data_IF_917814843032
#
_entry.id   IF_917814843032
#
_cell.length_a   1.000
_cell.length_b   1.000
_cell.length_c   1.000
_cell.angle_alpha   90.00
_cell.angle_beta   90.00
_cell.angle_gamma   90.00
#
_symmetry.space_group_name_H-M   'P 1'
#
loop_
_entity.id
_entity.type
_entity.pdbx_description
1 polymer ?
#
# COMPACT_ATOMS: atom_id res chain seq x y z
N UNK A 1 -36.29 2.05 39.23
CA UNK A 1 -35.59 0.78 39.68
C UNK A 1 -34.59 0.53 38.83
N UNK A 2 -33.49 0.92 39.27
CA UNK A 2 -32.00 0.35 38.52
C UNK A 2 -32.14 -1.30 38.20
N UNK A 3 -32.48 -1.84 37.29
CA UNK A 3 -32.37 -3.50 37.42
C UNK A 3 -30.84 -3.15 36.92
N UNK A 4 -29.82 -3.88 37.49
CA UNK A 4 -28.55 -4.61 36.92
C UNK A 4 -28.58 -5.86 36.88
N UNK A 5 -28.74 -6.67 36.24
CA UNK A 5 -28.36 -8.40 36.05
C UNK A 5 -27.41 -8.20 35.31
N UNK A 6 -27.11 -10.03 36.12
CA UNK A 6 -25.75 -10.56 36.37
C UNK A 6 -25.88 -11.75 35.83
N UNK A 7 -25.45 -12.64 34.59
CA UNK A 7 -25.70 -13.72 34.19
C UNK A 7 -26.79 -13.60 33.16
N UNK A 8 -27.32 -13.27 32.47
CA UNK A 8 -28.29 -13.22 31.48
C UNK A 8 -27.79 -14.44 30.34
N UNK A 9 -28.77 -15.23 30.49
CA UNK A 9 -28.77 -16.39 29.15
C UNK A 9 -30.36 -15.74 28.78
N UNK A 10 -29.74 -15.29 27.66
CA UNK A 10 -31.26 -15.25 26.84
C UNK A 10 -31.42 -16.13 25.74
N UNK A 11 -32.47 -17.31 25.82
CA UNK A 11 -32.66 -18.30 25.12
C UNK A 11 -33.71 -17.88 23.82
N UNK A 12 -33.62 -17.86 22.66
CA UNK A 12 -34.70 -18.55 21.81
C UNK A 12 -35.99 -17.23 21.87
N UNK A 13 -35.64 -15.39 20.97
CA UNK A 13 -36.97 -15.12 20.87
C UNK A 13 -37.25 -14.24 22.34
N UNK A 14 -36.08 -13.51 22.33
CA UNK A 14 -35.77 -12.96 23.89
C UNK A 14 -36.03 -11.27 23.55
N UNK A 15 -36.83 -10.53 24.00
CA UNK A 15 -35.81 -8.75 24.21
C UNK A 15 -35.62 -8.73 25.49
N UNK A 16 -34.50 -8.44 25.66
CA UNK A 16 -33.53 -7.95 26.98
C UNK A 16 -33.10 -6.53 26.71
N UNK A 17 -33.47 -5.59 27.62
CA UNK A 17 -33.49 -4.23 27.67
C UNK A 17 -32.98 -3.79 29.35
N UNK A 18 -32.05 -4.42 29.58
CA UNK A 18 -31.09 -3.97 30.91
C UNK A 18 -30.32 -2.97 31.19
N UNK A 19 -30.80 -1.86 32.20
CA UNK A 19 -29.59 -0.88 32.03
C UNK A 19 -27.75 -1.37 32.03
N UNK A 20 -27.80 -2.32 33.36
CA UNK A 20 -26.09 -2.80 33.33
C UNK A 20 -26.40 -4.37 33.23
N UNK A 21 -25.73 -4.85 32.90
CA UNK A 21 -25.25 -6.25 32.82
C UNK A 21 -23.64 -7.02 32.79
N UNK A 22 -23.60 -7.79 33.30
CA UNK A 22 -22.82 -8.48 33.15
C UNK A 22 -22.66 -9.99 33.05
N UNK A 23 -21.86 -10.60 31.99
CA UNK A 23 -22.20 -11.79 31.30
C UNK A 23 -23.01 -12.12 30.87
N UNK A 24 -23.27 -12.03 29.66
CA UNK A 24 -24.74 -12.20 28.78
C UNK A 24 -24.21 -13.06 27.74
N UNK A 25 -25.17 -14.17 27.62
CA UNK A 25 -24.67 -14.63 26.52
C UNK A 25 -26.67 -15.28 26.11
N UNK A 26 -26.09 -14.44 24.94
CA UNK A 26 -27.23 -14.19 23.91
C UNK A 26 -27.75 -15.60 22.86
N UNK A 27 -28.50 -16.43 22.71
CA UNK A 27 -28.48 -17.65 21.78
C UNK A 27 -29.52 -17.41 20.78
N UNK A 28 -29.70 -17.38 19.72
CA UNK A 28 -30.61 -17.54 18.48
C UNK A 28 -31.75 -16.70 18.63
N UNK A 29 -32.09 -15.54 17.72
CA UNK A 29 -33.16 -14.93 17.28
C UNK A 29 -33.35 -13.84 18.55
N UNK A 30 -32.09 -13.32 19.31
CA UNK A 30 -32.39 -12.47 20.12
C UNK A 30 -31.90 -11.03 20.04
N UNK A 31 -32.44 -10.15 20.39
CA UNK A 31 -32.70 -8.66 20.45
C UNK A 31 -32.05 -8.03 21.93
N UNK A 32 -31.21 -7.48 22.12
CA UNK A 32 -30.09 -7.06 23.68
C UNK A 32 -29.97 -5.90 23.28
N UNK A 33 -30.52 -4.93 24.03
CA UNK A 33 -30.21 -3.76 23.63
C UNK A 33 -29.86 -3.02 25.61
N UNK A 34 -28.59 -2.75 25.48
CA UNK A 34 -27.69 -2.29 26.89
C UNK A 34 -27.34 -0.63 26.72
N UNK A 35 -27.47 -0.45 28.16
CA UNK A 35 -26.59 0.76 27.99
C UNK A 35 -25.49 0.24 28.67
N UNK A 36 -24.99 -0.78 29.45
CA UNK A 36 -23.73 -0.84 29.81
C UNK A 36 -23.58 -2.46 29.86
N UNK A 37 -22.56 -2.83 29.54
CA UNK A 37 -22.52 -4.26 29.36
C UNK A 37 -21.07 -4.95 29.22
N UNK A 38 -20.61 -5.96 30.00
CA UNK A 38 -19.52 -6.75 30.38
C UNK A 38 -19.36 -8.08 29.88
N UNK A 39 -18.43 -8.55 28.80
CA UNK A 39 -18.79 -10.25 28.50
C UNK A 39 -19.87 -10.53 27.90
N UNK A 40 -19.94 -10.00 26.95
CA UNK A 40 -21.14 -10.33 25.59
C UNK A 40 -20.51 -11.63 25.01
N UNK A 41 -21.53 -12.77 25.00
CA UNK A 41 -21.20 -14.01 23.98
C UNK A 41 -22.66 -13.91 23.06
N UNK A 42 -22.86 -13.60 21.66
CA UNK A 42 -23.59 -13.28 21.03
C UNK A 42 -23.52 -14.83 20.25
N UNK A 43 -24.41 -16.17 19.88
CA UNK A 43 -24.37 -16.85 19.07
C UNK A 43 -25.55 -17.24 18.65
N UNK A 44 -25.87 -16.72 17.18
CA UNK A 44 -26.60 -17.67 16.01
C UNK A 44 -27.68 -16.25 15.50
N UNK A 45 -28.14 -15.26 14.95
CA UNK A 45 -28.64 -14.59 14.13
C UNK A 45 -29.32 -13.56 15.56
N UNK A 46 -27.80 -13.35 16.22
CA UNK A 46 -28.27 -12.20 17.28
C UNK A 46 -27.92 -10.83 16.81
N UNK A 47 -29.15 -9.92 17.22
CA UNK A 47 -29.18 -8.38 16.77
C UNK A 47 -28.76 -7.84 18.69
N UNK A 48 -27.35 -6.86 18.40
CA UNK A 48 -27.26 -6.94 19.65
C UNK A 48 -26.53 -5.12 19.77
N UNK A 49 -27.33 -4.61 20.32
CA UNK A 49 -27.26 -2.72 20.29
C UNK A 49 -26.53 -2.46 21.53
N UNK A 50 -25.63 -1.90 21.89
CA UNK A 50 -25.24 -1.36 23.28
C UNK A 50 -24.54 0.34 22.71
N UNK A 51 -24.17 0.91 24.34
CA UNK A 51 -24.15 2.08 24.00
C UNK A 51 -22.85 2.10 24.74
N UNK A 52 -22.29 0.92 25.77
CA UNK A 52 -21.16 0.81 26.35
C UNK A 52 -20.89 -0.65 26.54
N UNK A 53 -20.22 -1.42 25.63
CA UNK A 53 -19.21 -2.88 25.96
C UNK A 53 -18.43 -2.90 26.32
N UNK A 54 -17.62 -4.24 26.91
CA UNK A 54 -16.53 -4.37 27.29
C UNK A 54 -16.38 -6.09 26.90
N UNK A 55 -15.43 -6.62 26.05
CA UNK A 55 -15.59 -7.58 25.44
C UNK A 55 -16.91 -8.34 24.48
N UNK A 56 -17.26 -7.83 23.73
CA UNK A 56 -18.25 -8.76 22.77
C UNK A 56 -17.60 -10.07 22.32
N UNK A 57 -18.20 -10.93 21.95
CA UNK A 57 -17.39 -12.01 21.25
C UNK A 57 -18.54 -12.55 20.57
N UNK A 58 -18.54 -12.57 19.11
CA UNK A 58 -19.89 -13.63 18.31
C UNK A 58 -19.01 -14.88 17.67
N UNK A 59 -20.28 -15.15 17.38
CA UNK A 59 -19.39 -16.74 16.84
C UNK A 59 -19.80 -17.19 15.48
N UNK A 60 -21.50 -16.59 15.08
CA UNK A 60 -22.10 -16.67 13.73
C UNK A 60 -23.00 -15.94 13.26
N UNK A 61 -22.90 -15.72 12.12
CA UNK A 61 -24.10 -14.76 11.90
C UNK A 61 -25.19 -14.00 12.64
N UNK A 62 -24.34 -12.43 13.32
CA UNK A 62 -24.72 -11.54 14.02
C UNK A 62 -24.47 -9.91 13.69
N UNK A 63 -25.32 -8.96 14.36
CA UNK A 63 -25.16 -7.82 14.12
C UNK A 63 -24.56 -7.39 15.11
N UNK A 64 -23.45 -6.37 14.91
CA UNK A 64 -23.12 -5.89 16.22
C UNK A 64 -22.69 -4.50 16.06
N UNK A 65 -23.64 -3.68 16.79
CA UNK A 65 -23.60 -1.80 16.63
C UNK A 65 -23.29 -1.42 18.25
N UNK A 66 -22.39 -1.75 18.89
CA UNK A 66 -22.16 -0.83 20.08
C UNK A 66 -21.45 0.86 19.93
N UNK A 67 -22.12 1.93 20.60
CA UNK A 67 -21.88 2.96 20.50
C UNK A 67 -19.78 3.31 20.85
N UNK A 68 -20.02 2.14 21.71
CA UNK A 68 -18.39 2.35 22.00
C UNK A 68 -18.46 1.28 22.54
N UNK A 69 -16.86 0.13 22.30
CA UNK A 69 -16.86 -0.97 22.66
C UNK A 69 -15.02 -1.02 23.04
N UNK A 70 -15.01 -1.71 23.76
CA UNK A 70 -13.57 -2.27 23.94
C UNK A 70 -13.48 -3.94 23.90
N UNK A 71 -12.55 -4.24 23.33
CA UNK A 71 -12.47 -6.18 22.40
C UNK A 71 -13.79 -6.43 22.00
N UNK A 72 -13.99 -6.69 20.26
CA UNK A 72 -14.88 -7.41 19.58
C UNK A 72 -14.00 -8.14 19.26
N UNK A 73 -14.28 -9.48 18.93
CA UNK A 73 -14.02 -10.36 18.17
C UNK A 73 -14.84 -11.56 17.68
N UNK A 74 -15.17 -11.72 16.07
CA UNK A 74 -15.88 -12.20 15.70
C UNK A 74 -15.51 -13.29 15.17
N UNK A 75 -15.89 -14.42 14.49
CA UNK A 75 -15.34 -15.72 14.32
C UNK A 75 -15.98 -16.41 12.86
N UNK A 76 -17.29 -15.66 12.18
CA UNK A 76 -17.83 -16.32 10.98
C UNK A 76 -18.95 -15.38 10.76
N UNK A 77 -19.01 -14.98 9.71
CA UNK A 77 -20.37 -14.36 8.78
C UNK A 77 -20.76 -13.53 10.09
N UNK A 78 -20.12 -12.43 10.41
CA UNK A 78 -20.53 -11.20 11.31
C UNK A 78 -20.40 -9.89 10.90
N UNK A 79 -21.75 -8.83 10.94
CA UNK A 79 -21.25 -7.02 10.55
C UNK A 79 -21.32 -6.63 11.87
N UNK A 80 -20.26 -5.79 11.73
CA UNK A 80 -19.58 -5.30 13.25
C UNK A 80 -19.82 -3.67 12.71
N UNK A 81 -20.30 -2.62 13.44
CA UNK A 81 -20.27 -0.98 13.01
C UNK A 81 -20.56 -0.32 14.36
N UNK A 82 -19.33 -0.54 15.25
CA UNK A 82 -18.96 0.34 16.73
C UNK A 82 -18.74 2.03 15.78
N UNK A 83 -19.75 2.40 16.53
CA UNK A 83 -19.18 3.56 16.46
C UNK A 83 -17.50 4.47 16.83
N UNK A 84 -17.65 3.87 17.87
CA UNK A 84 -15.99 3.65 18.53
C UNK A 84 -15.31 2.33 19.14
N UNK A 85 -14.61 1.64 18.47
CA UNK A 85 -13.62 0.55 18.94
C UNK A 85 -12.54 0.68 19.52
N UNK A 86 -12.06 0.14 20.44
CA UNK A 86 -10.70 -0.39 21.03
C UNK A 86 -10.46 -1.76 21.25
N UNK A 87 -9.67 -2.41 19.61
CA UNK A 87 -9.57 -3.94 19.32
C UNK A 87 -10.73 -4.73 18.71
N UNK A 88 -10.52 -4.77 17.31
CA UNK A 88 -11.60 -5.37 16.57
C UNK A 88 -10.92 -6.42 16.12
N UNK A 89 -11.14 -8.02 16.56
CA UNK A 89 -10.89 -9.07 16.03
C UNK A 89 -11.75 -9.47 14.99
N UNK A 90 -11.32 -10.28 13.55
CA UNK A 90 -12.50 -10.45 12.56
C UNK A 90 -11.75 -11.43 11.86
N UNK A 91 -12.50 -12.43 11.66
CA UNK A 91 -12.33 -13.77 11.25
C UNK A 91 -13.06 -14.23 10.37
N UNK A 92 -12.96 -14.94 9.28
CA UNK A 92 -13.94 -15.62 8.48
C UNK A 92 -14.88 -14.94 7.72
N UNK A 93 -15.14 -14.29 6.60
CA UNK A 93 -16.10 -13.45 6.18
C UNK A 93 -17.01 -12.64 6.77
N UNK A 94 -15.96 -11.85 7.28
CA UNK A 94 -16.82 -11.06 8.47
C UNK A 94 -16.67 -9.30 7.61
N UNK A 95 -17.68 -8.88 8.41
CA UNK A 95 -17.71 -7.01 7.86
C UNK A 95 -17.52 -6.52 8.94
N UNK A 96 -16.37 -5.08 8.81
CA UNK A 96 -16.17 -4.61 10.16
C UNK A 96 -15.91 -3.12 9.48
N UNK A 97 -16.94 -2.35 9.78
CA UNK A 97 -17.13 -1.17 9.04
C UNK A 97 -17.27 0.06 10.37
N UNK A 98 -16.39 -0.04 11.48
CA UNK A 98 -16.48 0.86 12.74
C UNK A 98 -15.78 2.59 12.33
N UNK A 99 -16.91 3.91 12.36
CA UNK A 99 -16.72 5.04 12.29
C UNK A 99 -15.09 5.29 12.54
N UNK A 100 -14.74 4.72 14.21
CA UNK A 100 -13.50 5.18 13.86
C UNK A 100 -12.66 3.90 15.34
N UNK A 101 -11.84 3.56 14.91
CA UNK A 101 -11.20 2.33 15.49
C UNK A 101 -9.59 2.41 16.03
N UNK A 102 -9.23 2.32 17.06
CA UNK A 102 -7.85 1.75 17.26
C UNK A 102 -7.90 0.06 17.20
N UNK A 103 -6.35 -0.42 16.51
CA UNK A 103 -6.64 -1.73 16.33
C UNK A 103 -7.93 -2.56 15.34
N UNK A 104 -7.59 -3.27 14.16
CA UNK A 104 -8.20 -3.91 13.55
C UNK A 104 -7.43 -5.19 13.15
N UNK A 105 -7.87 -6.30 13.22
CA UNK A 105 -7.25 -7.76 13.24
C UNK A 105 -8.08 -8.09 12.12
N UNK A 106 -7.47 -8.36 10.85
CA UNK A 106 -8.79 -9.48 9.95
C UNK A 106 -7.86 -10.39 9.41
N UNK A 107 -8.81 -11.44 9.21
CA UNK A 107 -8.19 -12.99 9.18
C UNK A 107 -9.25 -13.41 7.81
N UNK A 108 -8.83 -13.78 6.74
CA UNK A 108 -9.94 -15.34 5.98
C UNK A 108 -10.87 -14.04 4.97
N UNK A 109 -11.20 -13.52 3.66
CA UNK A 109 -12.12 -13.63 3.06
C UNK A 109 -12.87 -12.01 4.11
N UNK A 110 -12.34 -11.24 5.16
CA UNK A 110 -12.90 -10.46 5.92
C UNK A 110 -12.81 -8.79 5.10
N UNK A 111 -13.59 -8.25 5.42
CA UNK A 111 -13.92 -6.62 4.71
C UNK A 111 -13.83 -6.00 5.87
N UNK A 112 -12.93 -5.13 5.88
CA UNK A 112 -12.51 -3.79 6.75
C UNK A 112 -13.01 -2.32 6.23
N UNK A 113 -13.69 -1.82 6.72
CA UNK A 113 -14.04 -0.54 6.17
C UNK A 113 -13.97 0.55 7.10
N UNK A 114 -13.44 0.92 7.79
CA UNK A 114 -13.17 1.70 8.90
C UNK A 114 -13.08 3.28 8.46
N UNK A 115 -13.91 4.01 8.67
CA UNK A 115 -14.17 5.82 8.24
C UNK A 115 -12.30 6.26 9.28
N UNK A 116 -11.67 5.64 10.38
CA UNK A 116 -10.79 6.50 10.53
C UNK A 116 -10.46 5.18 11.39
N UNK A 117 -8.83 4.92 11.14
CA UNK A 117 -8.08 3.75 11.85
C UNK A 117 -6.72 4.28 12.20
N UNK A 118 -6.61 3.61 13.56
CA UNK A 118 -5.19 3.60 14.03
C UNK A 118 -4.36 1.95 13.63
N UNK A 119 -3.92 1.22 12.84
CA UNK A 119 -3.49 0.02 12.82
C UNK A 119 -4.53 -0.81 12.39
N UNK A 120 -4.14 -1.34 11.16
CA UNK A 120 -5.55 -2.30 10.34
C UNK A 120 -4.37 -3.64 10.14
N UNK A 121 -4.31 -4.58 10.86
CA UNK A 121 -3.02 -6.03 10.20
C UNK A 121 -4.66 -6.67 9.45
N UNK A 122 -4.38 -7.01 8.17
CA UNK A 122 -5.07 -8.22 7.37
C UNK A 122 -4.23 -9.16 7.19
N UNK A 123 -4.83 -10.35 6.91
CA UNK A 123 -4.37 -11.74 6.70
C UNK A 123 -5.25 -12.50 5.70
N UNK A 124 -5.04 -12.90 4.21
CA UNK A 124 -5.31 -14.31 3.69
C UNK A 124 -7.10 -13.08 3.10
N UNK A 125 -6.63 -12.98 1.56
CA UNK A 125 -7.73 -12.75 1.27
C UNK A 125 -9.21 -11.31 1.68
N UNK A 126 -7.93 -10.78 2.50
CA UNK A 126 -9.28 -9.83 3.50
C UNK A 126 -9.07 -8.53 2.19
N UNK A 127 -10.29 -7.53 2.48
CA UNK A 127 -10.50 -6.38 1.21
C UNK A 127 -10.71 -5.50 2.23
N UNK A 128 -9.72 -3.97 2.64
CA UNK A 128 -9.19 -3.03 3.48
C UNK A 128 -9.48 -1.81 2.75
N UNK A 129 -10.79 -1.42 3.23
CA UNK A 129 -11.02 0.02 2.74
C UNK A 129 -11.13 1.04 3.30
N UNK A 130 -10.01 1.75 4.44
CA UNK A 130 -10.11 2.88 5.33
C UNK A 130 -10.23 4.05 4.91
N UNK A 131 -11.14 4.87 5.11
CA UNK A 131 -11.16 6.44 4.59
C UNK A 131 -10.13 7.25 4.52
N UNK A 132 -9.46 7.18 6.31
CA UNK A 132 -8.01 7.62 6.84
C UNK A 132 -7.66 6.47 7.67
N UNK A 133 -6.42 6.11 7.59
CA UNK A 133 -5.49 5.29 8.48
C UNK A 133 -4.42 5.44 8.61
N UNK A 134 -3.66 5.22 10.13
CA UNK A 134 -2.43 5.05 10.38
C UNK A 134 -1.73 3.95 10.51
N UNK A 135 -0.92 3.01 9.61
CA UNK A 135 -0.58 1.92 9.72
C UNK A 135 -1.59 0.75 9.31
N UNK A 136 -1.35 0.56 7.95
CA UNK A 136 -2.16 -0.80 7.30
C UNK A 136 -0.73 -2.07 7.30
N UNK A 137 -1.47 -3.04 7.42
CA UNK A 137 -0.14 -4.13 7.52
C UNK A 137 -1.14 -5.30 6.36
N UNK A 138 -0.80 -5.91 5.14
CA UNK A 138 -1.02 -6.03 4.48
C UNK A 138 -0.37 -7.91 3.75
N UNK A 139 -0.98 -9.35 4.46
CA UNK A 139 -0.40 -10.29 3.66
C UNK A 139 -1.45 -11.33 2.89
N UNK A 140 -0.65 -11.68 2.15
CA UNK A 140 -1.26 -12.48 1.22
C UNK A 140 -2.85 -12.33 0.30
N UNK A 141 -2.15 -12.00 -0.90
CA UNK A 141 -3.91 -11.92 -1.79
C UNK A 141 -4.98 -10.88 -1.30
N UNK A 142 -4.32 -10.15 -0.76
CA UNK A 142 -4.98 -8.74 -0.17
C UNK A 142 -5.32 -8.01 -1.18
N UNK A 143 -6.55 -6.93 -0.69
CA UNK A 143 -6.51 -5.49 -1.61
C UNK A 143 -6.71 -4.80 -0.75
N UNK A 144 -5.64 -3.65 -0.57
CA UNK A 144 -5.91 -2.38 0.13
C UNK A 144 -5.71 -1.21 -0.77
N UNK A 145 -7.12 -0.58 -0.21
CA UNK A 145 -7.85 0.72 -1.01
C UNK A 145 -8.11 1.47 -0.13
N UNK A 146 -6.81 2.41 0.80
CA UNK A 146 -7.53 3.38 1.74
C UNK A 146 -7.21 4.77 0.36
N UNK A 147 -8.42 5.45 1.26
CA UNK A 147 -8.65 6.94 0.47
C UNK A 147 -7.25 8.16 0.53
N UNK A 148 -6.42 7.68 2.25
CA UNK A 148 -5.44 8.37 2.81
C UNK A 148 -5.30 7.46 3.78
N UNK A 149 -3.73 7.49 3.63
CA UNK A 149 -3.06 6.32 4.53
C UNK A 149 -1.46 7.20 5.32
N UNK A 150 -0.93 7.07 6.03
CA UNK A 150 -0.03 7.01 6.51
C UNK A 150 1.04 5.51 6.68
N UNK A 151 1.96 5.03 6.51
CA UNK A 151 2.27 3.90 6.42
C UNK A 151 1.18 2.92 5.87
N UNK A 152 1.56 1.90 4.80
CA UNK A 152 0.80 0.79 4.40
C UNK A 152 2.22 -0.33 3.89
N UNK A 153 2.14 -1.63 4.32
CA UNK A 153 2.81 -2.62 4.34
C UNK A 153 2.66 -3.30 3.73
N UNK A 154 2.73 -4.12 2.66
CA UNK A 154 2.38 -5.39 1.74
C UNK A 154 3.08 -6.24 1.31
N UNK A 155 3.18 -7.31 1.68
CA UNK A 155 3.88 -8.79 1.18
C UNK A 155 2.76 -9.75 0.21
N UNK A 156 3.10 -10.47 -0.37
CA UNK A 156 3.36 -11.42 -1.22
C UNK A 156 1.89 -11.30 -1.80
N UNK A 157 1.67 -10.86 -3.20
CA UNK A 157 0.49 -10.68 -4.38
C UNK A 157 -0.28 -10.05 -3.63
N UNK A 158 -0.20 -9.05 -2.78
CA UNK A 158 -1.01 -7.62 -2.13
C UNK A 158 -1.26 -7.05 -3.30
N UNK A 159 -2.35 -6.19 -3.47
CA UNK A 159 -2.61 -5.27 -4.58
C UNK A 159 -2.87 -4.10 -3.51
N UNK A 160 -2.03 -2.74 -3.92
CA UNK A 160 -2.55 -1.18 -3.07
C UNK A 160 -2.66 -0.35 -3.74
N UNK A 161 -3.49 -0.42 -4.17
CA UNK A 161 -4.25 1.02 -4.22
C UNK A 161 -4.72 2.80 -3.59
N UNK A 162 -3.90 3.00 -2.73
CA UNK A 162 -4.48 3.99 -2.10
C UNK A 162 -4.70 5.56 -3.09
N UNK A 163 -5.62 6.38 -2.80
CA UNK A 163 -5.99 7.93 -3.41
C UNK A 163 -4.57 8.15 -3.02
N UNK A 164 -4.06 8.46 -1.90
CA UNK A 164 -3.47 9.20 -1.23
C UNK A 164 -2.24 8.18 -0.19
N UNK A 165 -1.04 8.38 -0.26
CA UNK A 165 -0.27 8.21 0.80
C UNK A 165 0.97 8.76 1.07
N UNK A 166 1.58 8.24 2.65
CA UNK A 166 3.14 8.48 3.10
C UNK A 166 3.82 7.12 3.25
N UNK A 167 4.33 6.74 2.11
CA UNK A 167 5.01 5.32 2.89
C UNK A 167 4.31 4.38 2.15
N UNK A 168 5.02 3.61 1.40
CA UNK A 168 4.37 2.02 1.10
C UNK A 168 5.43 1.73 0.90
N UNK A 169 5.30 0.17 1.29
CA UNK A 169 6.63 -1.28 1.41
C UNK A 169 6.12 -2.07 1.11
N UNK A 170 6.07 -2.18 -0.33
CA UNK A 170 5.72 -3.71 -1.01
C UNK A 170 6.89 -4.86 -1.54
N UNK A 171 6.75 -5.97 -0.55
CA UNK A 171 7.20 -6.93 -1.36
C UNK A 171 6.81 -8.37 -2.13
N UNK A 172 7.52 -8.92 -2.66
CA UNK A 172 7.42 -10.10 -3.43
C UNK A 172 5.95 -10.31 -3.90
N UNK A 173 6.51 -9.85 -5.43
CA UNK A 173 4.84 -10.15 -6.61
C UNK A 173 3.97 -9.26 -6.45
N UNK A 174 4.30 -7.87 -5.82
CA UNK A 174 3.51 -6.96 -5.03
C UNK A 174 2.92 -5.51 -6.02
N UNK A 175 1.02 -5.80 -6.34
CA UNK A 175 0.73 -4.36 -7.46
C UNK A 175 0.53 -3.29 -6.28
N UNK A 176 1.27 -1.33 -6.52
CA UNK A 176 1.22 -0.61 -5.88
C UNK A 176 0.85 0.52 -7.25
N UNK A 177 -0.30 1.15 -7.02
CA UNK A 177 -0.85 1.83 -7.47
C UNK A 177 -1.47 3.12 -7.00
N UNK A 178 -0.62 4.10 -6.41
CA UNK A 178 -1.21 4.65 -5.78
C UNK A 178 -1.66 6.08 -6.83
N UNK A 179 -2.52 7.10 -6.43
CA UNK A 179 -2.93 8.62 -7.29
C UNK A 179 -1.37 9.37 -7.00
N UNK A 180 -1.14 9.53 -5.81
CA UNK A 180 -0.36 10.14 -5.12
C UNK A 180 0.66 9.16 -3.92
N UNK A 181 1.95 9.56 -4.02
CA UNK A 181 2.82 8.79 -2.92
C UNK A 181 3.56 9.70 -2.40
N UNK A 182 3.97 10.15 -1.49
CA UNK A 182 5.42 10.48 -1.05
C UNK A 182 5.80 8.87 -0.68
N UNK A 183 7.10 8.38 -1.11
CA UNK A 183 8.05 7.24 -0.68
C UNK A 183 7.25 5.93 -0.95
N UNK A 184 7.86 5.31 -1.86
CA UNK A 184 7.13 3.92 -2.50
C UNK A 184 9.05 2.86 -1.84
N UNK A 185 8.66 2.08 -1.66
CA UNK A 185 9.99 1.13 -1.31
C UNK A 185 9.17 -0.32 -1.95
N UNK A 186 9.65 -0.66 -3.37
CA UNK A 186 9.47 -2.03 -3.65
C UNK A 186 10.53 -2.74 -3.71
N UNK A 187 10.41 -4.64 -3.78
CA UNK A 187 11.13 -5.56 -3.86
C UNK A 187 10.26 -6.53 -4.43
N UNK A 188 11.69 -7.09 -4.84
CA UNK A 188 11.57 -8.61 -5.91
C UNK A 188 9.53 -8.73 -6.82
N UNK A 189 9.77 -8.72 -7.82
CA UNK A 189 9.10 -8.78 -8.68
C UNK A 189 7.64 -8.20 -8.39
N UNK A 190 7.72 -6.90 -7.94
CA UNK A 190 6.58 -5.81 -7.48
C UNK A 190 7.23 -5.00 -9.17
N UNK A 191 5.49 -4.49 -9.06
CA UNK A 191 5.00 -3.67 -10.19
C UNK A 191 4.84 -2.37 -9.44
N UNK A 192 5.13 -1.03 -9.64
CA UNK A 192 4.91 0.35 -9.10
C UNK A 192 4.37 0.96 -9.93
N UNK A 193 3.32 1.95 -10.52
CA UNK A 193 2.13 2.06 -10.77
C UNK A 193 1.85 3.73 -10.57
N UNK A 194 2.68 4.44 -9.78
CA UNK A 194 2.13 5.60 -9.12
C UNK A 194 1.62 6.52 -10.20
N UNK A 195 0.50 7.25 -10.06
CA UNK A 195 0.52 8.79 -11.07
C UNK A 195 1.48 9.84 -10.77
N UNK A 196 1.18 10.07 -9.57
CA UNK A 196 2.98 10.67 -9.24
C UNK A 196 3.23 10.35 -7.44
N UNK A 197 4.62 10.56 -7.91
CA UNK A 197 5.21 10.19 -6.75
C UNK A 197 6.56 11.16 -5.60
N UNK A 198 7.09 11.07 -5.17
CA UNK A 198 7.97 12.01 -4.45
C UNK A 198 9.02 10.71 -4.19
N UNK A 199 10.07 10.31 -5.19
CA UNK A 199 10.82 9.08 -4.21
C UNK A 199 10.25 7.48 -4.49
N UNK A 200 10.57 6.82 -5.22
CA UNK A 200 10.92 5.37 -5.62
C UNK A 200 11.96 4.37 -5.18
N UNK A 201 12.06 3.80 -4.65
CA UNK A 201 13.31 2.98 -4.45
C UNK A 201 12.36 1.26 -5.09
N UNK A 202 13.45 0.59 -6.36
CA UNK A 202 13.37 -0.37 -6.75
C UNK A 202 14.36 -1.39 -6.38
N UNK A 203 14.45 -2.79 -6.06
CA UNK A 203 15.15 -3.80 -6.41
C UNK A 203 14.68 -5.37 -6.63
N UNK A 204 15.49 -5.52 -7.56
CA UNK A 204 15.33 -7.20 -7.82
C UNK A 204 14.13 -7.23 -8.56
N UNK A 205 14.16 -7.28 -9.84
CA UNK A 205 12.92 -7.79 -10.95
C UNK A 205 11.92 -6.71 -10.84
N UNK A 206 12.25 -5.91 -10.31
CA UNK A 206 11.06 -4.70 -10.13
C UNK A 206 10.51 -3.89 -11.31
N UNK A 207 9.36 -3.74 -11.57
CA UNK A 207 8.74 -3.09 -12.89
C UNK A 207 8.18 -1.60 -12.42
N UNK A 208 8.66 -0.50 -12.74
CA UNK A 208 8.34 1.13 -12.14
C UNK A 208 8.11 2.24 -13.58
N UNK A 209 6.26 2.35 -13.46
CA UNK A 209 5.77 3.30 -14.54
C UNK A 209 5.08 4.55 -14.06
N UNK A 210 5.77 5.73 -13.12
CA UNK A 210 5.17 6.52 -12.77
C UNK A 210 5.11 7.05 -14.05
N UNK A 211 3.77 7.99 -13.79
CA UNK A 211 3.25 8.96 -14.85
C UNK A 211 4.28 10.10 -14.41
N UNK A 212 4.76 10.62 -13.05
CA UNK A 212 5.13 11.62 -13.00
C UNK A 212 6.07 11.27 -11.31
N UNK A 213 7.33 11.51 -11.67
CA UNK A 213 8.19 11.47 -10.44
C UNK A 213 9.26 12.23 -10.32
N UNK A 214 9.71 12.25 -9.09
CA UNK A 214 11.00 13.15 -8.35
C UNK A 214 11.42 11.58 -7.34
N UNK A 215 12.83 11.25 -7.82
CA UNK A 215 13.60 10.34 -7.30
C UNK A 215 13.68 9.47 -8.31
N UNK A 216 14.08 8.40 -8.95
CA UNK A 216 13.38 7.13 -8.42
C UNK A 216 15.33 6.08 -8.42
N UNK A 217 15.22 5.39 -7.66
CA UNK A 217 16.37 4.61 -7.25
C UNK A 217 16.18 2.79 -7.63
N UNK A 218 16.91 2.83 -8.70
CA UNK A 218 16.78 0.86 -9.26
C UNK A 218 17.50 0.26 -9.01
N UNK A 219 17.45 -0.60 -8.80
CA UNK A 219 18.71 -1.98 -8.46
C UNK A 219 18.62 -3.34 -8.76
N UNK A 220 19.36 -3.80 -9.60
CA UNK A 220 19.48 -5.26 -10.24
C UNK A 220 18.12 -5.68 -10.68
N UNK A 221 18.29 -5.82 -12.13
CA UNK A 221 17.40 -6.16 -13.26
C UNK A 221 15.99 -5.42 -13.25
N UNK A 222 15.64 -4.38 -12.73
CA UNK A 222 14.58 -3.49 -12.44
C UNK A 222 14.78 -2.65 -13.90
N UNK A 223 12.89 -2.20 -14.37
CA UNK A 223 12.46 -1.88 -15.80
C UNK A 223 11.99 -0.83 -14.57
N UNK A 224 12.41 0.50 -15.73
CA UNK A 224 12.16 1.91 -15.54
C UNK A 224 11.30 2.81 -16.26
N UNK A 225 10.00 3.14 -16.23
CA UNK A 225 9.34 3.16 -17.36
C UNK A 225 8.94 4.49 -17.48
N UNK A 226 9.12 6.17 -16.71
CA UNK A 226 8.06 6.96 -16.35
C UNK A 226 8.31 7.55 -17.79
N UNK A 227 6.66 8.36 -17.71
CA UNK A 227 6.27 9.37 -18.57
C UNK A 227 7.53 10.57 -18.27
N UNK A 228 7.65 11.16 -17.23
CA UNK A 228 8.12 12.24 -16.59
C UNK A 228 8.98 11.79 -15.27
N UNK A 229 10.21 12.52 -15.69
CA UNK A 229 10.87 12.26 -13.87
C UNK A 229 12.14 13.38 -13.83
N UNK A 230 12.23 13.66 -12.48
CA UNK A 230 13.56 14.27 -12.06
C UNK A 230 14.65 13.39 -11.28
N UNK A 231 15.67 13.13 -11.52
CA UNK A 231 15.95 12.03 -11.43
C UNK A 231 16.02 10.46 -10.95
N UNK A 232 17.01 10.09 -12.00
CA UNK A 232 16.69 8.59 -12.04
C UNK A 232 18.32 7.80 -11.79
N UNK A 233 18.22 6.99 -11.00
CA UNK A 233 19.67 6.31 -10.62
C UNK A 233 19.56 4.75 -10.66
N UNK A 234 19.64 4.24 -11.72
CA UNK A 234 19.80 3.03 -12.12
C UNK A 234 21.48 2.10 -11.95
N UNK A 235 21.21 1.04 -11.73
CA UNK A 235 22.75 -0.01 -11.26
C UNK A 235 22.04 -1.31 -11.21
N UNK A 236 23.03 -1.48 -12.11
CA UNK A 236 23.44 -3.30 -12.19
C UNK A 236 21.85 -3.83 -13.49
N UNK A 237 21.84 -4.70 -14.21
CA UNK A 237 20.91 -4.67 -15.59
C UNK A 237 19.67 -3.66 -15.80
N UNK A 238 20.04 -2.84 -15.16
CA UNK A 238 18.20 -1.85 -14.67
C UNK A 238 18.34 -1.25 -16.51
N UNK A 239 17.69 -1.06 -16.49
CA UNK A 239 16.42 -0.85 -17.81
C UNK A 239 15.28 0.65 -18.19
N UNK A 240 16.18 1.75 -18.24
CA UNK A 240 15.67 2.99 -18.06
C UNK A 240 15.26 3.68 -19.33
N UNK A 241 13.78 3.76 -19.70
CA UNK A 241 12.58 4.20 -20.52
C UNK A 241 11.73 5.35 -20.10
N UNK A 242 12.89 6.62 -19.84
CA UNK A 242 11.82 7.95 -19.25
C UNK A 242 11.42 8.40 -21.48
N UNK A 243 10.09 8.74 -20.93
CA UNK A 243 9.67 9.66 -22.26
C UNK A 243 10.29 10.91 -22.23
N UNK A 244 10.82 11.55 -20.87
CA UNK A 244 11.16 12.63 -20.63
C UNK A 244 12.07 12.92 -18.96
N UNK A 245 13.44 13.21 -18.61
CA UNK A 245 13.65 12.81 -17.99
C UNK A 245 14.79 14.24 -17.57
N UNK A 246 15.10 14.40 -16.37
CA UNK A 246 16.14 15.18 -15.55
C UNK A 246 16.96 14.82 -15.10
N UNK A 247 17.83 14.37 -15.28
CA UNK A 247 19.16 13.57 -14.59
C UNK A 247 18.68 12.45 -14.50
N UNK A 248 19.68 11.72 -15.30
CA UNK A 248 19.98 10.32 -15.10
C UNK A 248 21.47 9.69 -15.18
N UNK A 249 20.92 9.14 -13.79
CA UNK A 249 22.48 8.65 -13.34
C UNK A 249 22.63 6.92 -13.89
N UNK A 250 23.62 6.14 -14.82
CA UNK A 250 23.24 4.62 -15.49
C UNK A 250 24.77 4.11 -14.82
N UNK A 251 24.71 2.85 -14.34
CA UNK A 251 25.71 2.55 -14.03
C UNK A 251 25.44 0.65 -13.89
N UNK A 252 27.19 0.49 -14.55
CA UNK A 252 26.96 -1.16 -14.92
C UNK A 252 25.83 -1.95 -15.62
N UNK A 253 26.00 -1.99 -16.36
CA UNK A 253 25.48 -2.66 -17.65
C UNK A 253 24.23 -2.40 -17.65
N UNK A 254 23.80 -0.89 -17.47
CA UNK A 254 22.87 -0.44 -17.24
C UNK A 254 22.26 0.04 -18.99
N UNK A 255 20.71 -0.22 -19.37
CA UNK A 255 20.14 0.56 -20.78
C UNK A 255 19.53 1.26 -20.52
N UNK A 256 19.70 2.36 -21.00
CA UNK A 256 19.07 4.13 -20.89
C UNK A 256 18.39 4.44 -22.54
N UNK A 257 17.40 4.38 -22.77
CA UNK A 257 16.54 4.99 -23.96
C UNK A 257 15.49 6.05 -23.38
N UNK A 258 15.86 6.98 -23.93
CA UNK A 258 14.61 8.38 -23.94
C UNK A 258 14.49 8.86 -25.30
N UNK A 259 13.30 9.48 -25.14
CA UNK A 259 13.00 10.15 -26.16
C UNK A 259 13.64 11.65 -25.77
N UNK A 260 13.87 11.80 -24.99
CA UNK A 260 14.53 13.31 -24.10
C UNK A 260 14.47 13.18 -23.29
N UNK A 261 16.19 14.41 -22.54
CA UNK A 261 16.85 13.91 -21.62
C UNK A 261 18.00 15.27 -21.37
N UNK A 262 18.08 15.91 -20.20
CA UNK A 262 18.94 16.57 -19.69
C UNK A 262 19.25 16.04 -18.68
N UNK A 263 21.21 15.81 -19.18
CA UNK A 263 21.79 15.24 -18.04
C UNK A 263 21.78 14.08 -18.10
N UNK A 264 22.48 12.99 -18.44
CA UNK A 264 22.75 11.52 -18.29
C UNK A 264 24.09 11.49 -17.79
N UNK A 265 24.81 10.99 -16.88
CA UNK A 265 25.82 10.09 -16.42
C UNK A 265 25.91 8.52 -16.91
N UNK A 266 26.65 8.00 -17.44
CA UNK A 266 26.39 6.45 -17.82
C UNK A 266 27.93 6.07 -17.82
N UNK A 267 28.02 4.86 -16.70
CA UNK A 267 29.34 4.53 -16.32
C UNK A 267 29.30 2.89 -16.25
N UNK A 268 30.53 2.21 -16.87
CA UNK A 268 30.66 1.15 -17.20
C UNK A 268 29.96 0.24 -17.66
N UNK A 269 30.48 -0.14 -18.99
CA UNK A 269 29.84 -1.20 -19.72
C UNK A 269 27.56 -0.63 -20.51
N UNK A 270 27.25 0.51 -19.59
CA UNK A 270 26.39 1.06 -20.00
C UNK A 270 25.64 1.48 -21.32
N UNK A 271 24.69 1.91 -21.52
CA UNK A 271 24.05 1.60 -23.37
C UNK A 271 22.99 2.89 -23.30
N UNK A 272 23.39 3.86 -23.65
CA UNK A 272 22.34 5.15 -24.25
C UNK A 272 22.20 5.56 -24.94
N UNK A 273 20.92 5.46 -25.67
CA UNK A 273 20.44 5.74 -26.64
C UNK A 273 18.99 6.77 -26.90
N UNK A 274 19.54 8.16 -26.60
CA UNK A 274 18.14 9.30 -26.30
C UNK A 274 18.49 9.98 -27.60
N UNK A 275 16.77 9.95 -28.08
CA UNK A 275 16.72 10.23 -29.53
C UNK A 275 17.23 12.16 -28.75
N UNK A 276 16.98 12.84 -27.97
CA UNK A 276 17.18 14.15 -27.69
C UNK A 276 17.61 14.07 -26.74
N UNK A 277 18.86 14.76 -26.31
CA UNK A 277 19.65 14.95 -25.53
C UNK A 277 20.37 15.83 -25.06
N UNK A 278 20.67 16.68 -23.98
CA UNK A 278 21.52 17.96 -23.24
C UNK A 278 22.95 17.49 -22.07
N UNK A 279 23.66 17.53 -22.51
CA UNK A 279 24.39 16.86 -21.43
C UNK A 279 24.78 15.29 -21.28
N UNK A 280 25.68 14.75 -22.20
CA UNK A 280 25.88 13.07 -21.50
C UNK A 280 27.61 13.21 -21.23
N UNK A 281 27.74 12.23 -20.19
CA UNK A 281 29.00 12.04 -19.90
C UNK A 281 29.03 10.66 -19.63
N UNK A 282 29.56 9.89 -20.45
CA UNK A 282 29.83 8.62 -20.45
C UNK A 282 31.17 8.31 -20.10
N UNK A 283 31.69 7.17 -19.02
CA UNK A 283 32.80 6.67 -18.77
C UNK A 283 32.98 4.90 -18.74
N UNK A 284 33.81 4.48 -19.22
CA UNK A 284 34.27 3.07 -19.41
C UNK A 284 33.76 2.60 -19.48
N UNK A 285 34.20 1.71 -21.31
CA UNK A 285 32.99 1.30 -22.37
C UNK A 285 31.74 1.58 -22.58
N UNK A 286 31.32 2.58 -21.91
CA UNK A 286 29.97 2.86 -22.02
C UNK A 286 29.78 3.15 -23.68
N UNK A 287 28.49 2.98 -24.28
CA UNK A 287 28.17 3.23 -25.92
C UNK A 287 26.87 4.02 -25.70
N UNK A 288 27.07 5.36 -26.26
CA UNK A 288 26.33 6.21 -26.61
C UNK A 288 26.22 6.45 -28.05
N UNK A 289 24.56 6.78 -28.15
CA UNK A 289 24.17 6.47 -29.47
C UNK A 289 22.92 7.33 -29.69
N UNK A 290 23.19 8.78 -29.53
CA UNK A 290 22.15 9.68 -29.30
C UNK A 290 22.01 10.32 -31.12
N UNK A 291 20.09 10.59 -30.98
CA UNK A 291 19.70 11.07 -32.81
C UNK A 291 20.52 12.82 -32.65
N UNK A 292 20.30 13.44 -31.75
CA UNK A 292 20.41 14.72 -31.18
C UNK A 292 21.24 15.07 -30.11
N UNK A 293 22.74 15.45 -29.58
CA UNK A 293 22.81 15.72 -28.54
C UNK A 293 23.86 16.90 -28.62
N UNK A 294 23.42 17.57 -27.31
CA UNK A 294 24.45 19.08 -27.02
C UNK A 294 25.67 18.75 -25.89
N UNK A 295 26.85 18.53 -26.15
CA UNK A 295 27.47 18.50 -25.12
C UNK A 295 27.74 16.86 -24.16
N UNK A 296 28.80 16.01 -25.11
CA UNK A 296 28.68 14.64 -24.90
C UNK A 296 30.50 15.08 -24.48
N UNK A 297 30.78 14.40 -23.71
CA UNK A 297 31.88 13.97 -22.93
C UNK A 297 32.07 12.49 -22.40
N UNK A 298 32.77 12.10 -23.43
CA UNK A 298 33.13 10.51 -23.10
C UNK A 298 34.91 10.65 -22.79
N UNK A 299 34.95 9.61 -21.13
CA UNK A 299 36.33 9.62 -21.04
C UNK A 299 36.38 7.80 -20.86
N UNK A 300 37.79 7.21 -21.21
CA UNK A 300 38.35 5.95 -21.67
C UNK A 300 37.23 5.04 -22.31
N UNK A 301 37.68 4.77 -23.51
CA UNK A 301 37.07 3.58 -24.41
C UNK A 301 35.72 3.47 -24.58
N UNK A 302 35.22 4.43 -24.32
CA UNK A 302 33.43 4.74 -24.54
C UNK A 302 33.61 4.99 -25.96
N UNK A 303 32.45 4.32 -26.72
CA UNK A 303 32.05 4.69 -27.93
C UNK A 303 30.39 5.61 -28.50
N UNK A 304 31.18 6.26 -29.17
CA UNK A 304 30.25 7.53 -29.80
C UNK A 304 30.01 7.08 -31.26
N UNK A 305 28.62 7.09 -31.35
CA UNK A 305 28.30 6.94 -32.69
C UNK A 305 26.99 7.82 -33.06
N UNK A 306 26.77 8.70 -33.91
CA UNK A 306 25.33 10.10 -34.23
C UNK A 306 24.82 9.30 -35.53
N UNK A 307 23.91 9.48 -35.18
CA UNK A 307 22.64 9.41 -36.27
C UNK A 307 22.67 10.71 -37.30
N UNK A 308 23.05 11.92 -36.82
CA UNK A 308 22.99 13.35 -37.12
C UNK A 308 23.11 14.29 -36.37
N UNK A 309 24.42 15.32 -36.76
CA UNK A 309 24.46 16.32 -35.76
C UNK A 309 25.05 16.30 -34.97
N UNK A 310 26.37 16.56 -34.29
CA UNK A 310 27.17 16.82 -32.95
C UNK A 310 28.27 17.91 -33.20
N UNK A 311 27.65 18.72 -32.06
CA UNK A 311 28.75 19.81 -31.34
C UNK A 311 29.50 18.83 -30.38
N UNK A 312 31.06 19.14 -30.89
CA UNK A 312 31.86 18.61 -29.87
C UNK A 312 32.65 19.61 -29.52
N UNK A 313 32.57 19.96 -27.99
CA UNK A 313 33.27 20.82 -27.28
C UNK A 313 35.07 19.65 -27.31
N UNK A 314 36.20 20.39 -27.99
CA UNK A 314 37.29 20.06 -28.21
C UNK A 314 38.07 20.06 -26.42
N UNK A 315 38.17 18.81 -26.16
CA UNK A 315 38.98 18.47 -25.17
C UNK A 315 40.79 19.63 -25.44
N UNK A 316 40.45 20.12 -23.87
CA UNK A 316 41.93 20.71 -23.75
C UNK A 316 42.87 19.90 -22.77
N UNK A 317 44.05 19.58 -24.01
CA UNK A 317 45.25 18.88 -23.02
C UNK A 317 45.44 19.52 -22.06
#
# INVERSE_FOLDING_TARGET
MVTNCFGISALCEAMVKPRFSFGISALCEAMVELRFSFGISALYEAMVEHMFSFGISTLCVAMVEPMFSFGISVLYEATVEPRFSFGISALCEAMVEPRFSFGISALYEATVEPRFSFGISALCEAMVEPRFSFGISALYEEMVEPRFSFGISALYEATVEPRFSFGISALYEAMVEPRFSFGISALCEAMVEPRFSFGISALYEAMVEPRFSFGISALCEAMVEPRFSFGISALCEAMVKPRFSFGILALCEAMVETKFSFGISALYEAMVEPKFSFGISALYEAMVGPMFSFGILALCKAMVEFSFFSFLKPEQN
#
